data_IF_888218137992
#
_entry.id   IF_888218137992
#
_cell.length_a   1.000
_cell.length_b   1.000
_cell.length_c   1.000
_cell.angle_alpha   90.00
_cell.angle_beta   90.00
_cell.angle_gamma   90.00
#
_symmetry.space_group_name_H-M   'P 1'
#
loop_
_entity.id
_entity.type
_entity.pdbx_description
1 polymer ?
#
# COMPACT_ATOMS: atom_id res chain seq x y z
N UNK A 1 0.39 -12.75 65.06
CA UNK A 1 0.65 -13.42 64.71
C UNK A 1 0.02 -14.07 63.27
N UNK A 2 -1.02 -13.68 62.71
CA UNK A 2 -1.97 -14.13 62.06
C UNK A 2 -1.19 -13.49 60.29
N UNK A 3 -0.86 -12.54 60.75
CA UNK A 3 -0.01 -11.71 59.36
C UNK A 3 0.91 -12.08 59.10
N UNK A 4 2.37 -12.52 60.34
CA UNK A 4 3.66 -12.65 59.98
C UNK A 4 2.87 -14.52 58.91
N UNK A 5 2.13 -15.02 59.57
CA UNK A 5 2.19 -16.36 58.73
C UNK A 5 1.22 -16.37 56.76
N UNK A 6 1.04 -15.18 56.60
CA UNK A 6 0.50 -14.76 55.25
C UNK A 6 1.72 -14.09 54.92
N UNK A 7 2.61 -13.47 55.19
CA UNK A 7 3.98 -12.99 54.38
C UNK A 7 4.75 -14.03 54.13
N UNK A 8 4.74 -15.10 55.51
CA UNK A 8 6.24 -16.44 54.98
C UNK A 8 5.43 -16.89 53.83
N UNK A 9 3.61 -17.46 54.12
CA UNK A 9 3.36 -17.79 52.64
C UNK A 9 3.57 -17.27 50.93
N UNK A 10 3.64 -15.96 51.58
CA UNK A 10 3.84 -15.04 50.36
C UNK A 10 5.24 -14.68 49.57
N UNK A 11 5.84 -15.03 50.58
CA UNK A 11 7.54 -14.99 50.46
C UNK A 11 7.77 -16.64 49.92
N UNK A 12 7.51 -17.24 50.56
CA UNK A 12 7.55 -19.00 49.94
C UNK A 12 7.36 -19.04 48.57
N UNK A 13 6.05 -18.28 48.22
CA UNK A 13 5.66 -18.70 46.38
C UNK A 13 6.21 -17.81 45.96
N UNK A 14 7.21 -16.72 46.15
CA UNK A 14 8.20 -16.19 45.11
C UNK A 14 9.60 -17.03 45.14
N UNK A 15 10.20 -17.81 46.45
CA UNK A 15 11.54 -19.05 46.39
C UNK A 15 10.88 -19.78 45.49
N UNK A 16 9.91 -20.13 44.48
CA UNK A 16 9.31 -21.06 43.41
C UNK A 16 9.53 -21.27 42.08
N UNK A 17 10.27 -19.43 41.69
CA UNK A 17 10.49 -18.94 40.65
C UNK A 17 11.92 -19.48 39.82
N UNK A 18 12.22 -20.67 40.19
CA UNK A 18 13.57 -21.26 39.41
C UNK A 18 12.72 -22.69 38.78
N UNK A 19 12.02 -22.18 37.65
CA UNK A 19 11.13 -23.79 36.69
C UNK A 19 12.21 -24.00 36.03
N UNK A 20 11.87 -25.43 35.83
CA UNK A 20 12.61 -26.00 35.01
C UNK A 20 13.31 -25.45 33.73
N UNK A 21 12.32 -24.67 33.02
CA UNK A 21 12.95 -23.66 32.18
C UNK A 21 14.44 -22.74 32.33
N UNK A 22 14.19 -22.50 34.03
CA UNK A 22 15.13 -21.45 33.96
C UNK A 22 16.54 -22.26 34.18
N UNK A 23 16.58 -23.71 34.52
CA UNK A 23 17.53 -24.44 34.65
C UNK A 23 18.24 -24.69 33.37
N UNK A 24 17.18 -25.28 32.33
CA UNK A 24 17.04 -25.58 30.87
C UNK A 24 18.17 -24.23 29.85
N UNK A 25 17.28 -23.27 30.50
CA UNK A 25 17.89 -21.61 29.58
C UNK A 25 19.18 -21.68 30.40
N UNK A 26 20.04 -21.99 30.90
CA UNK A 26 21.29 -21.91 32.04
C UNK A 26 22.54 -23.07 31.56
N UNK A 27 21.53 -24.04 30.98
CA UNK A 27 22.22 -25.21 30.26
C UNK A 27 23.36 -24.61 29.11
N UNK A 28 24.50 -25.12 28.96
CA UNK A 28 25.91 -25.26 28.16
C UNK A 28 25.71 -26.21 27.10
N UNK A 29 24.87 -27.66 27.57
CA UNK A 29 24.61 -28.63 26.83
C UNK A 29 23.27 -28.41 25.58
N UNK A 30 24.38 -28.80 24.09
CA UNK A 30 23.17 -28.08 23.15
C UNK A 30 22.15 -28.99 23.01
N UNK A 31 22.25 -30.34 23.20
CA UNK A 31 21.31 -31.55 23.67
C UNK A 31 19.96 -31.60 24.31
N UNK A 32 20.78 -31.00 25.53
CA UNK A 32 19.03 -30.43 26.04
C UNK A 32 18.56 -28.94 25.71
N UNK A 33 18.87 -28.28 25.22
CA UNK A 33 18.24 -27.18 24.77
C UNK A 33 17.73 -27.28 23.39
N UNK A 34 18.19 -28.23 22.52
CA UNK A 34 17.42 -28.57 21.46
C UNK A 34 15.97 -29.03 21.99
N UNK A 35 16.01 -30.47 22.94
CA UNK A 35 15.06 -31.05 23.10
C UNK A 35 13.95 -30.59 23.72
N UNK A 36 14.73 -29.47 24.38
CA UNK A 36 13.84 -28.71 25.43
C UNK A 36 13.21 -27.59 24.53
N UNK A 37 14.12 -27.02 23.47
CA UNK A 37 13.31 -25.75 22.43
C UNK A 37 12.11 -26.75 21.73
N UNK A 38 12.36 -27.98 21.11
CA UNK A 38 11.30 -28.74 20.71
C UNK A 38 10.28 -28.83 21.66
N UNK A 39 10.32 -29.48 22.64
CA UNK A 39 9.48 -29.49 23.93
C UNK A 39 8.65 -27.99 23.87
N UNK A 40 9.20 -27.49 24.27
CA UNK A 40 7.73 -25.93 24.26
C UNK A 40 7.51 -26.00 22.91
N UNK A 41 7.79 -26.02 22.11
CA UNK A 41 7.39 -25.84 20.82
C UNK A 41 6.02 -26.86 20.26
N UNK A 42 5.95 -28.10 21.35
CA UNK A 42 5.19 -29.38 21.20
C UNK A 42 3.86 -28.73 22.54
N UNK A 43 4.01 -27.91 23.31
CA UNK A 43 3.72 -27.27 24.40
C UNK A 43 2.76 -26.25 24.04
N UNK A 44 3.32 -25.58 23.10
CA UNK A 44 2.70 -24.07 22.12
C UNK A 44 4.11 -23.07 22.85
N UNK A 45 4.19 -23.00 24.14
CA UNK A 45 4.96 -22.96 24.60
C UNK A 45 6.21 -21.76 24.37
N UNK A 46 5.72 -21.13 22.73
CA UNK A 46 6.23 -20.50 22.18
C UNK A 46 7.56 -19.43 21.79
N UNK A 47 7.29 -18.78 23.13
CA UNK A 47 8.53 -17.74 23.37
C UNK A 47 9.66 -18.31 24.24
N UNK A 48 9.39 -19.62 25.43
CA UNK A 48 10.94 -20.50 25.41
C UNK A 48 10.79 -21.16 24.61
N UNK A 49 10.89 -21.80 23.71
CA UNK A 49 11.04 -22.24 22.20
C UNK A 49 12.10 -21.39 21.38
N UNK A 50 11.54 -20.36 21.49
CA UNK A 50 12.40 -18.91 20.51
C UNK A 50 13.83 -19.14 21.30
N UNK A 51 14.18 -18.61 22.95
CA UNK A 51 14.89 -18.22 23.47
C UNK A 51 15.69 -19.95 23.73
N UNK A 52 15.17 -20.87 23.87
CA UNK A 52 16.27 -22.25 23.59
C UNK A 52 16.93 -22.30 21.92
N UNK A 53 16.01 -22.26 20.94
CA UNK A 53 16.30 -22.17 19.51
C UNK A 53 17.28 -20.61 19.01
N UNK A 54 17.67 -19.74 20.06
CA UNK A 54 18.30 -18.94 19.71
C UNK A 54 19.65 -19.39 19.97
N UNK A 55 19.86 -20.28 21.22
CA UNK A 55 21.05 -20.29 21.95
C UNK A 55 21.76 -21.93 21.00
N UNK A 56 20.59 -23.05 20.41
CA UNK A 56 21.43 -24.01 19.99
C UNK A 56 21.69 -23.78 18.79
N UNK A 57 20.94 -23.35 17.82
CA UNK A 57 20.95 -23.19 16.47
C UNK A 57 22.47 -22.90 15.78
N UNK A 58 22.77 -21.92 16.71
CA UNK A 58 24.36 -21.79 16.58
C UNK A 58 25.09 -22.79 16.22
N UNK A 59 25.04 -23.95 17.17
CA UNK A 59 26.09 -24.62 17.80
C UNK A 59 25.79 -25.80 16.63
N UNK A 60 24.01 -26.50 16.47
CA UNK A 60 23.73 -27.43 15.65
C UNK A 60 23.99 -27.11 13.85
N UNK A 61 24.28 -25.67 13.57
CA UNK A 61 24.28 -25.84 12.33
C UNK A 61 25.45 -26.59 11.03
N UNK A 62 24.77 -27.29 9.87
CA UNK A 62 25.31 -27.88 9.19
C UNK A 62 24.73 -29.67 10.14
N UNK A 63 24.12 -29.71 11.04
CA UNK A 63 23.71 -30.84 11.28
C UNK A 63 22.19 -31.37 10.80
N UNK A 64 22.16 -32.95 10.71
CA UNK A 64 20.35 -32.87 10.34
C UNK A 64 19.70 -32.49 10.90
N UNK A 65 19.62 -31.71 12.46
CA UNK A 65 18.68 -31.45 13.44
C UNK A 65 18.91 -30.01 12.96
N UNK A 66 19.21 -29.57 12.43
CA UNK A 66 19.32 -27.58 11.91
C UNK A 66 18.50 -27.47 11.24
N UNK A 67 17.55 -28.48 10.06
CA UNK A 67 16.92 -28.21 9.29
C UNK A 67 15.51 -27.72 9.67
N UNK A 68 15.36 -29.11 10.75
CA UNK A 68 13.99 -28.95 11.57
C UNK A 68 14.10 -28.20 13.01
N UNK A 69 15.00 -27.42 13.59
CA UNK A 69 15.06 -26.35 14.08
C UNK A 69 14.58 -25.03 13.80
N UNK A 70 15.58 -25.00 12.52
CA UNK A 70 15.39 -23.28 11.81
C UNK A 70 13.82 -23.39 11.66
N UNK A 71 13.36 -24.36 11.03
CA UNK A 71 11.81 -23.88 10.77
C UNK A 71 10.80 -23.86 11.73
N UNK A 72 11.06 -25.04 12.89
CA UNK A 72 10.19 -24.78 13.84
C UNK A 72 10.41 -23.14 14.40
N UNK A 73 11.79 -22.54 14.66
CA UNK A 73 12.42 -21.47 15.55
C UNK A 73 11.51 -20.14 14.37
N UNK A 74 11.41 -20.07 13.08
CA UNK A 74 10.64 -19.33 12.13
C UNK A 74 9.38 -19.39 12.62
N UNK A 75 8.45 -20.62 13.11
CA UNK A 75 7.11 -20.71 12.96
C UNK A 75 6.87 -20.27 14.11
N UNK A 76 7.43 -20.81 15.02
CA UNK A 76 7.58 -19.68 16.92
C UNK A 76 7.35 -18.28 16.49
N UNK A 77 8.08 -18.08 15.91
CA UNK A 77 7.74 -16.17 15.05
C UNK A 77 6.64 -15.84 14.94
N UNK A 78 6.26 -17.01 14.15
CA UNK A 78 4.56 -16.78 13.44
C UNK A 78 3.27 -16.76 14.48
N UNK A 79 3.53 -17.95 15.34
CA UNK A 79 2.92 -17.99 16.01
C UNK A 79 3.01 -17.48 17.51
N UNK A 80 4.32 -16.37 17.87
CA UNK A 80 3.68 -15.13 18.59
C UNK A 80 3.16 -13.57 17.99
N UNK A 81 3.44 -14.15 16.36
CA UNK A 81 2.74 -12.95 15.66
C UNK A 81 4.12 -11.64 15.40
N UNK A 82 5.03 -12.29 15.54
CA UNK A 82 6.18 -11.44 15.16
C UNK A 82 6.35 -11.56 13.45
N UNK A 83 6.05 -11.18 12.86
CA UNK A 83 5.40 -11.27 11.60
C UNK A 83 6.55 -11.54 10.54
N UNK A 84 7.48 -9.96 11.05
CA UNK A 84 8.39 -9.59 10.08
C UNK A 84 9.75 -10.76 10.76
N UNK A 85 9.80 -11.33 11.68
CA UNK A 85 11.02 -11.95 11.97
C UNK A 85 10.48 -13.09 11.47
N UNK A 86 9.15 -13.74 11.38
CA UNK A 86 9.23 -14.76 10.91
C UNK A 86 9.56 -15.10 9.28
N UNK A 87 8.86 -14.06 8.68
CA UNK A 87 9.17 -13.63 7.04
C UNK A 87 10.50 -14.05 6.87
N UNK A 88 11.30 -13.19 7.43
CA UNK A 88 12.64 -13.22 7.54
C UNK A 88 13.26 -14.83 7.34
N UNK A 89 12.65 -15.38 8.84
CA UNK A 89 13.89 -16.65 9.29
C UNK A 89 13.13 -17.58 8.23
N UNK A 90 12.02 -17.47 7.55
CA UNK A 90 11.32 -18.66 6.64
C UNK A 90 12.17 -18.34 5.29
N UNK A 91 12.42 -17.33 4.85
CA UNK A 91 13.03 -16.78 3.43
C UNK A 91 14.27 -17.27 3.55
N UNK A 92 15.24 -17.42 4.83
CA UNK A 92 16.27 -17.48 5.00
C UNK A 92 16.54 -18.96 5.27
N UNK A 93 15.76 -19.94 5.57
CA UNK A 93 14.93 -21.29 5.63
C UNK A 93 14.79 -21.53 4.29
N UNK A 94 13.98 -20.94 3.66
CA UNK A 94 13.85 -21.60 1.54
C UNK A 94 14.94 -21.59 1.13
N UNK A 95 16.45 -20.22 1.26
CA UNK A 95 17.13 -20.50 0.88
C UNK A 95 18.41 -21.10 1.01
N UNK A 96 18.08 -21.50 2.23
CA UNK A 96 19.56 -22.80 2.67
C UNK A 96 18.87 -24.22 2.31
N UNK A 97 18.00 -24.43 2.45
CA UNK A 97 17.22 -26.08 2.44
C UNK A 97 16.57 -25.44 0.98
N UNK A 98 16.78 -25.59 -0.03
CA UNK A 98 15.90 -24.86 -1.40
C UNK A 98 15.08 -26.74 -1.82
N UNK A 99 15.73 -27.80 -1.18
CA UNK A 99 15.57 -28.94 -1.82
C UNK A 99 14.90 -29.55 -0.80
N UNK A 100 14.44 -29.12 0.29
CA UNK A 100 13.78 -29.61 1.42
C UNK A 100 12.16 -29.47 1.29
N UNK A 101 11.54 -30.68 1.65
CA UNK A 101 10.36 -31.27 1.59
C UNK A 101 9.46 -29.97 2.34
N UNK A 102 10.21 -29.29 3.13
CA UNK A 102 9.71 -28.00 3.69
C UNK A 102 10.02 -26.77 2.77
N UNK A 103 10.63 -26.52 2.02
CA UNK A 103 10.52 -25.25 0.71
C UNK A 103 9.93 -24.77 0.23
N UNK A 104 8.42 -25.69 -0.23
CA UNK A 104 7.52 -24.80 -0.64
C UNK A 104 6.42 -24.24 0.74
N UNK A 105 6.61 -24.77 1.36
CA UNK A 105 5.82 -24.11 2.73
C UNK A 105 6.35 -23.14 3.40
N UNK A 106 7.54 -23.44 3.96
CA UNK A 106 8.47 -22.14 4.38
C UNK A 106 8.70 -20.74 3.35
N UNK A 107 8.74 -21.30 1.87
CA UNK A 107 8.36 -19.85 0.64
C UNK A 107 6.99 -19.20 1.23
N UNK A 108 6.02 -20.45 1.26
CA UNK A 108 4.45 -19.71 1.66
C UNK A 108 3.94 -19.12 2.89
N UNK A 109 4.39 -19.72 3.79
CA UNK A 109 4.79 -19.19 5.18
C UNK A 109 5.44 -17.69 5.32
N UNK A 110 6.69 -17.69 4.41
CA UNK A 110 7.20 -16.32 4.39
C UNK A 110 6.20 -14.94 3.63
N UNK A 111 5.81 -15.48 2.82
CA UNK A 111 4.55 -14.56 1.64
C UNK A 111 3.22 -14.17 3.18
N UNK A 112 3.32 -15.50 3.69
CA UNK A 112 2.19 -15.43 4.34
C UNK A 112 2.23 -14.19 5.56
N UNK A 113 3.51 -14.55 6.20
CA UNK A 113 4.01 -13.89 7.35
C UNK A 113 3.98 -12.51 6.81
N UNK A 114 4.59 -11.86 5.77
CA UNK A 114 4.42 -10.26 5.27
C UNK A 114 3.09 -9.73 4.94
N UNK A 115 1.98 -10.77 4.34
CA UNK A 115 0.85 -10.50 4.10
C UNK A 115 -0.22 -10.28 5.21
N UNK A 116 0.61 -10.78 6.74
CA UNK A 116 -0.48 -10.69 7.76
C UNK A 116 0.16 -9.28 8.81
N UNK A 117 1.64 -8.61 8.32
CA UNK A 117 1.81 -7.71 8.93
C UNK A 117 1.60 -6.34 7.65
N UNK A 118 1.04 -7.05 6.40
CA UNK A 118 1.11 -5.73 5.41
C UNK A 118 -0.29 -4.26 6.44
N UNK A 119 -0.43 -3.54 6.59
CA UNK A 119 -0.93 -2.55 6.83
C UNK A 119 -2.42 -2.51 6.22
N UNK A 120 -3.03 -1.29 7.16
CA UNK A 120 -4.29 -1.23 5.77
C UNK A 120 -3.81 0.04 5.11
N UNK A 121 -4.75 0.15 4.59
CA UNK A 121 -5.00 0.93 3.44
C UNK A 121 -4.46 2.49 3.69
N UNK A 122 -4.92 2.95 4.54
CA UNK A 122 -4.41 4.23 5.00
C UNK A 122 -3.18 4.67 5.90
N UNK A 123 -2.39 3.19 5.68
CA UNK A 123 -1.13 3.84 6.09
C UNK A 123 -0.17 3.65 5.24
N UNK A 124 1.20 3.51 5.04
CA UNK A 124 2.33 3.69 4.26
C UNK A 124 2.19 2.18 3.84
N UNK A 125 2.41 2.27 2.49
CA UNK A 125 2.26 1.22 1.82
C UNK A 125 3.43 -0.33 1.66
N UNK A 126 4.99 0.35 2.26
CA UNK A 126 6.00 -0.04 1.98
C UNK A 126 6.19 -1.74 2.03
N UNK A 127 5.49 -2.18 3.38
CA UNK A 127 5.21 -3.68 3.74
C UNK A 127 4.28 -5.09 2.71
N UNK A 128 3.08 -3.57 2.22
CA UNK A 128 2.12 -4.19 1.44
C UNK A 128 3.25 -4.76 0.40
N UNK A 129 3.96 -3.92 -0.63
CA UNK A 129 4.72 -4.00 -1.33
C UNK A 129 5.73 -5.23 -1.42
N UNK A 130 5.96 -5.39 0.01
CA UNK A 130 7.06 -6.27 0.09
C UNK A 130 6.30 -7.66 -0.16
N UNK A 131 5.43 -7.67 0.63
CA UNK A 131 4.08 -8.90 0.70
C UNK A 131 3.69 -9.17 -1.01
N UNK A 132 3.61 -8.45 -1.79
CA UNK A 132 2.71 -8.61 -3.13
C UNK A 132 4.29 -8.95 -3.70
N UNK A 133 5.42 -8.71 -3.53
CA UNK A 133 6.81 -9.34 -4.25
C UNK A 133 7.14 -10.97 -3.60
N UNK A 134 6.81 -11.13 -2.28
CA UNK A 134 7.14 -12.16 -2.10
C UNK A 134 5.79 -13.12 -2.62
N UNK A 135 4.41 -12.97 -2.45
CA UNK A 135 3.61 -13.90 -2.87
C UNK A 135 3.70 -14.27 -4.33
N UNK A 136 4.38 -13.44 -5.40
CA UNK A 136 4.50 -13.33 -6.56
C UNK A 136 5.67 -14.49 -6.93
N UNK A 137 6.91 -14.01 -6.15
CA UNK A 137 8.08 -14.91 -6.20
C UNK A 137 7.28 -16.83 -5.60
N UNK A 138 6.14 -16.96 -4.67
CA UNK A 138 5.83 -17.91 -4.09
C UNK A 138 4.67 -18.95 -5.41
N UNK A 139 3.42 -18.04 -5.72
CA UNK A 139 3.28 -18.36 -7.43
C UNK A 139 3.96 -18.65 -8.31
N UNK A 140 4.77 -18.00 -8.47
CA UNK A 140 5.80 -18.53 -10.09
C UNK A 140 6.56 -19.49 -9.82
N UNK A 141 7.00 -19.92 -8.55
CA UNK A 141 8.03 -20.83 -8.20
C UNK A 141 6.99 -22.59 -8.21
N UNK A 142 5.78 -22.08 -6.89
CA UNK A 142 5.50 -23.38 -6.86
C UNK A 142 3.55 -22.91 -7.84
N UNK A 143 3.48 -22.94 -9.07
CA UNK A 143 2.09 -23.00 -9.55
C UNK A 143 0.95 -24.06 -9.26
N UNK A 144 1.72 -25.53 -8.98
CA UNK A 144 0.82 -26.53 -8.57
C UNK A 144 0.79 -26.74 -6.83
N UNK A 145 0.93 -25.84 -6.32
CA UNK A 145 0.44 -25.91 -5.05
C UNK A 145 -0.38 -25.70 -4.13
N UNK A 146 -0.87 -26.87 -3.52
CA UNK A 146 -1.89 -26.61 -2.61
C UNK A 146 -2.14 -25.26 -2.04
N UNK A 147 -1.18 -24.13 -1.76
CA UNK A 147 -1.34 -23.11 -0.90
C UNK A 147 -1.61 -21.71 -2.11
N UNK A 148 -1.07 -21.90 -3.63
CA UNK A 148 -1.65 -21.61 -4.61
C UNK A 148 -3.22 -20.28 -4.25
N UNK A 149 -4.19 -21.31 -4.47
CA UNK A 149 -5.48 -20.45 -4.20
C UNK A 149 -5.69 -19.08 -3.37
N UNK A 150 -5.02 -19.48 -2.42
CA UNK A 150 -4.64 -18.75 -0.97
C UNK A 150 -3.49 -17.81 -1.06
N UNK A 151 -2.86 -17.78 -1.68
CA UNK A 151 -1.68 -16.88 -2.03
C UNK A 151 -2.50 -15.70 -2.90
N UNK A 152 -3.29 -16.33 -4.04
CA UNK A 152 -3.91 -15.24 -5.18
C UNK A 152 -4.81 -14.71 -4.35
N UNK A 153 -5.97 -15.30 -3.68
CA UNK A 153 -6.40 -14.37 -2.29
C UNK A 153 -6.00 -13.04 -1.71
N UNK A 154 -4.26 -13.37 -0.93
CA UNK A 154 -3.96 -13.00 -0.64
C UNK A 154 -3.18 -11.32 -1.52
N UNK A 155 -2.83 -11.61 -2.62
CA UNK A 155 -2.53 -10.82 -3.76
C UNK A 155 -3.79 -9.91 -4.43
N UNK A 156 -4.79 -10.35 -3.76
CA UNK A 156 -5.93 -9.87 -4.46
C UNK A 156 -6.36 -8.60 -3.38
N UNK A 157 -6.24 -9.21 -2.31
CA UNK A 157 -6.64 -8.32 -1.43
C UNK A 157 -5.69 -7.17 -1.11
N UNK A 158 -4.06 -6.97 -1.10
CA UNK A 158 -3.26 -6.21 -0.98
C UNK A 158 -3.70 -5.03 -2.26
N UNK A 159 -3.93 -5.98 -3.72
CA UNK A 159 -4.13 -4.71 -4.70
C UNK A 159 -5.61 -4.02 -4.40
N UNK A 160 -6.71 -4.69 -4.02
CA UNK A 160 -7.82 -3.85 -3.34
C UNK A 160 -7.57 -2.87 -1.86
N UNK A 161 -6.50 -2.61 -1.23
CA UNK A 161 -6.02 -1.92 -0.88
C UNK A 161 -5.35 -1.06 -1.33
N UNK A 162 -4.32 -1.17 -2.15
CA UNK A 162 -3.88 -0.14 -3.17
C UNK A 162 -4.62 0.24 -4.00
N UNK A 163 -5.94 0.02 -4.18
CA UNK A 163 -7.27 0.58 -4.85
C UNK A 163 -7.52 1.52 -4.01
N UNK A 164 -7.74 1.40 -2.95
CA UNK A 164 -8.82 2.05 -2.14
C UNK A 164 -8.12 3.17 -1.77
N UNK A 165 -6.42 2.71 -0.95
CA UNK A 165 -5.37 4.26 -0.53
C UNK A 165 -5.60 4.96 -2.23
N UNK A 166 -5.45 4.67 -3.06
CA UNK A 166 -5.43 5.57 -4.18
C UNK A 166 -6.25 6.36 -4.61
N UNK A 167 -8.00 5.76 -4.21
CA UNK A 167 -9.26 6.33 -4.36
C UNK A 167 -9.06 7.40 -3.19
N UNK A 168 -9.08 6.99 -2.40
CA UNK A 168 -9.24 8.02 -0.97
C UNK A 168 -8.44 9.24 -1.21
N UNK A 169 -7.06 9.30 -1.64
CA UNK A 169 -6.01 10.00 -2.17
C UNK A 169 -7.20 10.99 -3.12
N UNK A 170 -7.46 10.49 -4.27
CA UNK A 170 -8.21 11.01 -5.24
C UNK A 170 -9.18 11.65 -4.36
N UNK A 171 -10.29 11.46 -3.38
CA UNK A 171 -11.27 11.29 -2.78
C UNK A 171 -10.84 12.97 -2.17
N UNK A 172 -9.87 12.97 -1.41
CA UNK A 172 -9.01 14.14 -0.77
C UNK A 172 -8.99 14.97 -1.57
N UNK A 173 -8.16 15.22 -2.57
CA UNK A 173 -8.25 16.26 -3.27
C UNK A 173 -9.25 16.65 -3.83
N UNK A 174 -10.20 16.04 -4.29
CA UNK A 174 -11.77 16.76 -4.60
C UNK A 174 -12.23 17.16 -4.06
N UNK A 175 -12.32 16.63 -2.19
CA UNK A 175 -13.04 17.77 -1.48
C UNK A 175 -12.24 19.16 -1.45
N UNK A 176 -10.91 19.15 -1.20
CA UNK A 176 -9.80 20.32 -1.06
C UNK A 176 -10.32 21.10 -1.87
N UNK A 177 -10.51 20.87 -3.12
CA UNK A 177 -11.06 21.93 -4.48
C UNK A 177 -11.87 22.92 -4.12
N UNK A 178 -12.53 23.24 -2.86
CA UNK A 178 -13.12 23.90 -2.64
C UNK A 178 -13.00 24.95 -1.64
N UNK A 179 -11.44 24.71 -1.07
CA UNK A 179 -11.22 25.24 -0.01
C UNK A 179 -10.27 26.48 -0.46
N UNK A 180 -9.36 27.02 0.61
CA UNK A 180 -8.97 28.73 0.31
C UNK A 180 -8.12 28.87 -0.83
N UNK A 181 -7.28 28.02 -1.76
CA UNK A 181 -6.82 27.99 -2.84
C UNK A 181 -6.76 27.18 -3.61
N UNK A 182 -8.42 27.02 -4.66
CA UNK A 182 -8.68 26.20 -5.21
C UNK A 182 -7.84 25.80 -6.46
N UNK A 183 -6.95 26.59 -6.95
CA UNK A 183 -6.08 26.64 -8.25
C UNK A 183 -5.27 25.49 -8.12
N UNK A 184 -4.64 25.09 -6.81
CA UNK A 184 -3.58 24.29 -6.66
C UNK A 184 -4.47 22.71 -6.64
N UNK A 185 -5.45 22.45 -6.23
CA UNK A 185 -5.99 21.70 -5.74
C UNK A 185 -6.70 20.84 -7.27
N UNK A 186 -7.18 21.89 -8.16
CA UNK A 186 -7.98 21.37 -9.51
C UNK A 186 -6.72 20.57 -9.97
N UNK A 187 -5.38 21.10 -9.84
CA UNK A 187 -4.44 20.19 -10.76
C UNK A 187 -4.12 18.86 -9.74
N UNK A 188 -3.92 18.91 -8.72
CA UNK A 188 -3.79 17.78 -8.07
C UNK A 188 -4.86 16.84 -8.41
N UNK A 189 -6.11 17.06 -8.12
CA UNK A 189 -7.49 16.22 -8.86
C UNK A 189 -6.83 15.80 -10.43
N UNK A 190 -6.70 16.10 -10.70
CA UNK A 190 -6.67 15.84 -12.40
C UNK A 190 -5.62 14.89 -12.19
N UNK A 191 -4.35 15.08 -11.94
CA UNK A 191 -3.25 13.97 -11.83
C UNK A 191 -3.59 12.90 -11.01
N UNK A 192 -4.04 12.94 -9.75
CA UNK A 192 -4.64 11.93 -9.25
C UNK A 192 -5.74 11.01 -10.11
N UNK A 193 -6.72 11.67 -10.85
CA UNK A 193 -7.66 10.83 -11.16
C UNK A 193 -7.02 9.94 -12.71
N UNK A 194 -6.29 10.66 -12.94
CA UNK A 194 -5.43 10.27 -13.99
C UNK A 194 -4.70 9.02 -13.75
N UNK A 195 -3.58 9.52 -12.55
CA UNK A 195 -2.96 8.38 -11.97
C UNK A 195 -3.53 6.68 -11.67
N UNK A 196 -4.85 7.33 -10.70
CA UNK A 196 -5.82 6.07 -10.70
C UNK A 196 -6.21 5.49 -11.86
N UNK A 197 -6.58 5.78 -12.60
CA UNK A 197 -6.87 5.31 -14.31
C UNK A 197 -6.10 4.18 -14.93
N UNK A 198 -5.13 4.80 -14.85
CA UNK A 198 -3.90 4.18 -15.25
C UNK A 198 -3.47 3.10 -14.34
N UNK A 199 -3.01 2.85 -13.03
CA UNK A 199 -3.02 2.31 -12.20
C UNK A 199 -4.04 1.16 -11.76
N UNK A 200 -5.31 1.50 -11.59
CA UNK A 200 -6.55 0.66 -12.19
C UNK A 200 -7.27 0.75 -12.86
N UNK A 201 -6.97 -0.36 -14.04
CA UNK A 201 -7.74 0.09 -15.18
C UNK A 201 -9.17 -0.34 -15.39
N UNK A 202 -9.32 -1.81 -14.30
CA UNK A 202 -10.58 -2.51 -14.21
C UNK A 202 -11.33 -1.66 -13.66
N UNK A 203 -11.11 -1.03 -12.65
CA UNK A 203 -11.85 -0.48 -11.39
C UNK A 203 -12.91 -0.04 -11.92
N UNK A 204 -14.36 0.02 -11.12
CA UNK A 204 -15.35 0.46 -11.13
C UNK A 204 -15.20 1.79 -11.03
N UNK A 205 -14.68 2.41 -10.18
CA UNK A 205 -14.62 3.82 -9.82
C UNK A 205 -13.94 4.82 -10.77
N UNK A 206 -13.57 3.93 -12.05
CA UNK A 206 -12.92 4.99 -13.51
C UNK A 206 -14.18 5.72 -14.07
N UNK A 207 -15.49 5.21 -14.05
CA UNK A 207 -16.43 5.94 -14.97
C UNK A 207 -16.80 7.05 -14.08
N UNK A 208 -16.65 7.14 -12.67
CA UNK A 208 -17.06 8.09 -11.83
C UNK A 208 -16.01 9.58 -11.64
N UNK A 209 -14.92 8.47 -11.34
CA UNK A 209 -13.49 10.19 -11.45
C UNK A 209 -13.45 10.25 -12.82
N UNK A 210 -13.85 9.95 -14.05
CA UNK A 210 -13.91 10.04 -15.71
C UNK A 210 -15.14 11.41 -15.52
N UNK A 211 -16.06 11.20 -14.86
CA UNK A 211 -17.08 12.52 -15.05
C UNK A 211 -16.17 13.67 -14.06
N UNK A 212 -15.59 13.38 -12.93
CA UNK A 212 -15.28 14.27 -12.47
C UNK A 212 -14.08 14.79 -12.71
N UNK A 213 -13.17 13.96 -13.55
CA UNK A 213 -12.11 14.60 -14.17
C UNK A 213 -12.37 16.16 -15.07
N UNK A 214 -14.06 15.47 -15.98
CA UNK A 214 -14.46 16.67 -17.07
C UNK A 214 -14.97 17.87 -15.90
N UNK A 215 -15.44 17.55 -14.95
CA UNK A 215 -16.19 18.65 -14.30
C UNK A 215 -14.78 19.49 -13.53
N UNK A 216 -13.75 18.73 -12.96
CA UNK A 216 -12.57 19.74 -12.41
C UNK A 216 -11.40 20.08 -13.39
N UNK A 217 -12.08 19.75 -14.83
CA UNK A 217 -11.04 20.42 -15.54
C UNK A 217 -11.97 21.59 -16.24
N UNK A 218 -12.96 22.10 -16.41
CA UNK A 218 -13.90 22.88 -16.75
C UNK A 218 -13.61 23.90 -15.78
N UNK A 219 -13.81 23.67 -14.16
CA UNK A 219 -13.77 24.52 -13.06
C UNK A 219 -12.29 25.17 -13.00
N UNK A 220 -11.33 24.40 -13.18
CA UNK A 220 -9.79 24.26 -13.31
C UNK A 220 -9.98 25.77 -14.66
N UNK A 221 -10.14 25.33 -15.59
CA UNK A 221 -10.21 26.06 -16.60
C UNK A 221 -10.86 27.52 -16.45
N UNK A 222 -12.26 27.54 -16.24
CA UNK A 222 -13.01 28.75 -16.34
C UNK A 222 -12.61 29.64 -14.96
N UNK A 223 -11.50 29.20 -14.08
CA UNK A 223 -10.76 30.29 -12.68
C UNK A 223 -9.42 30.39 -13.29
N UNK A 224 -9.09 29.84 -14.76
CA UNK A 224 -7.42 30.59 -14.89
C UNK A 224 -7.17 31.82 -15.08
N UNK A 225 -5.83 32.19 -15.09
CA UNK A 225 -5.57 32.97 -15.60
C UNK A 225 -5.42 33.18 -17.11
N UNK A 226 -5.24 34.45 -17.45
CA UNK A 226 -5.64 34.33 -19.54
C UNK A 226 -4.61 33.53 -20.16
N UNK A 227 -3.14 33.91 -19.44
CA UNK A 227 -2.79 33.18 -20.67
C UNK A 227 -2.39 31.67 -20.19
N UNK A 228 -3.06 31.20 -19.62
CA UNK A 228 -3.31 29.66 -19.00
C UNK A 228 -5.13 28.98 -19.55
N UNK A 229 -5.87 30.14 -19.57
CA UNK A 229 -6.73 29.70 -20.25
C UNK A 229 -7.34 28.69 -21.27
N UNK A 230 -6.77 29.33 -22.33
CA UNK A 230 -6.50 28.68 -23.84
C UNK A 230 -6.51 26.82 -23.80
N UNK A 231 -5.59 26.82 -23.03
CA UNK A 231 -4.62 25.38 -22.96
C UNK A 231 -5.52 24.32 -21.86
N UNK A 232 -6.07 25.09 -20.62
CA UNK A 232 -7.23 24.49 -20.06
C UNK A 232 -8.32 24.39 -20.28
N UNK A 233 -9.39 24.81 -21.35
CA UNK A 233 -10.07 24.88 -22.43
C UNK A 233 -10.44 23.72 -22.85
N UNK A 234 -9.32 23.82 -23.63
CA UNK A 234 -9.03 22.79 -24.38
C UNK A 234 -8.86 21.07 -23.53
N UNK A 235 -8.14 21.48 -22.94
CA UNK A 235 -7.79 20.26 -21.82
C UNK A 235 -9.33 19.43 -21.19
N UNK A 236 -10.26 20.35 -21.17
CA UNK A 236 -11.03 20.11 -20.79
C UNK A 236 -12.06 19.48 -21.68
N UNK A 237 -12.14 19.91 -22.69
CA UNK A 237 -12.96 19.31 -23.66
C UNK A 237 -12.34 17.83 -24.22
N UNK A 238 -10.71 17.81 -24.05
CA UNK A 238 -10.42 16.32 -24.17
C UNK A 238 -10.87 15.31 -22.98
N UNK A 239 -10.79 15.94 -21.89
CA UNK A 239 -11.29 15.29 -20.84
C UNK A 239 -13.05 14.44 -21.12
N UNK A 240 -13.50 15.56 -21.56
CA UNK A 240 -15.38 14.91 -22.30
C UNK A 240 -15.06 14.45 -23.71
N UNK A 241 -14.18 14.24 -24.56
CA UNK A 241 -14.20 13.31 -25.76
C UNK A 241 -13.87 12.07 -24.96
N UNK A 242 -12.57 11.68 -24.34
CA UNK A 242 -12.20 10.55 -24.03
C UNK A 242 -13.63 9.80 -22.67
N UNK A 243 -14.32 10.87 -22.58
CA UNK A 243 -15.40 10.57 -21.41
C UNK A 243 -16.24 9.55 -22.68
N UNK A 244 -16.98 10.28 -23.42
CA UNK A 244 -17.76 9.52 -24.74
C UNK A 244 -17.42 8.11 -25.07
N UNK A 245 -16.06 8.28 -25.57
CA UNK A 245 -15.47 7.17 -25.82
C UNK A 245 -15.77 6.29 -25.06
N UNK A 246 -15.12 6.41 -23.31
CA UNK A 246 -15.16 5.02 -22.81
C UNK A 246 -16.35 4.72 -22.10
N UNK A 247 -17.63 5.90 -21.68
CA UNK A 247 -18.47 5.35 -21.20
C UNK A 247 -19.80 5.80 -21.70
N UNK A 248 -20.20 5.78 -22.83
CA UNK A 248 -21.16 5.55 -24.21
C UNK A 248 -22.43 4.89 -23.46
N UNK A 249 -22.75 4.45 -22.43
CA UNK A 249 -24.06 4.37 -21.79
C UNK A 249 -24.38 4.91 -20.40
N UNK A 250 -23.24 5.52 -19.90
CA UNK A 250 -22.86 6.44 -18.61
C UNK A 250 -23.89 7.15 -17.95
N UNK A 251 -24.65 6.62 -16.87
CA UNK A 251 -25.47 7.85 -16.57
C UNK A 251 -24.90 9.54 -16.28
N UNK A 252 -23.86 9.27 -16.20
CA UNK A 252 -23.29 11.21 -16.03
C UNK A 252 -23.45 11.53 -17.96
N UNK A 253 -23.88 11.01 -19.01
CA UNK A 253 -23.47 11.85 -20.09
C UNK A 253 -24.27 13.02 -20.43
N UNK A 254 -25.53 13.02 -19.41
CA UNK A 254 -26.18 14.54 -19.36
C UNK A 254 -25.64 15.32 -18.94
N UNK A 255 -24.73 15.33 -17.80
CA UNK A 255 -24.28 16.28 -17.03
C UNK A 255 -22.54 16.58 -17.83
N UNK A 256 -21.76 15.92 -18.17
CA UNK A 256 -20.74 16.08 -19.41
C UNK A 256 -21.12 16.62 -20.79
N UNK A 257 -22.40 16.36 -20.89
CA UNK A 257 -22.81 17.81 -22.39
C UNK A 257 -23.57 18.58 -21.89
N UNK A 258 -23.34 18.99 -20.57
CA UNK A 258 -23.70 20.05 -19.67
C UNK A 258 -22.29 21.03 -19.70
N UNK A 259 -21.19 19.99 -19.29
CA UNK A 259 -20.11 20.68 -18.98
C UNK A 259 -19.15 21.15 -20.42
N UNK A 260 -19.15 20.59 -21.23
CA UNK A 260 -18.88 20.76 -22.38
C UNK A 260 -19.33 21.51 -23.46
N UNK A 261 -20.45 22.07 -22.89
CA UNK A 261 -21.31 22.98 -24.36
C UNK A 261 -20.87 24.44 -23.03
N UNK A 262 -20.58 24.43 -21.89
CA UNK A 262 -20.39 25.63 -20.98
C UNK A 262 -18.65 25.68 -21.44
N UNK A 263 -18.04 24.87 -20.95
CA UNK A 263 -16.57 24.92 -22.06
C UNK A 263 -16.10 25.38 -23.42
N UNK A 264 -17.28 25.33 -24.51
CA UNK A 264 -17.49 25.80 -25.58
C UNK A 264 -18.00 27.16 -25.65
N UNK A 265 -18.37 28.00 -24.84
CA UNK A 265 -19.27 28.85 -24.13
C UNK A 265 -17.95 29.62 -24.00
N UNK A 266 -17.45 29.51 -22.95
CA UNK A 266 -16.00 29.84 -22.22
C UNK A 266 -15.15 30.25 -23.26
N UNK A 267 -14.88 28.96 -24.21
CA UNK A 267 -13.96 29.69 -25.70
C UNK A 267 -14.67 30.48 -26.23
N UNK A 268 -15.62 30.61 -26.47
CA UNK A 268 -16.20 31.73 -27.91
C UNK A 268 -15.56 33.26 -26.30
N UNK A 269 -15.91 33.12 -25.17
CA UNK A 269 -15.95 34.43 -24.61
C UNK A 269 -14.27 34.97 -24.75
N UNK A 270 -13.54 33.79 -24.71
CA UNK A 270 -12.11 33.86 -24.20
C UNK A 270 -11.53 34.76 -25.90
N UNK A 271 -11.75 33.64 -27.04
CA UNK A 271 -11.90 34.51 -28.30
C UNK A 271 -11.85 35.73 -28.53
N UNK A 272 -13.13 35.96 -28.27
CA UNK A 272 -14.06 37.68 -28.46
C UNK A 272 -13.05 38.14 -27.22
N UNK A 273 -12.62 38.06 -26.04
CA UNK A 273 -11.71 38.95 -25.11
C UNK A 273 -10.43 39.13 -25.60
N UNK A 274 -9.67 38.11 -26.46
CA UNK A 274 -8.36 38.15 -26.91
C UNK A 274 -8.15 38.57 -28.04
N UNK A 275 -9.02 38.74 -29.27
CA UNK A 275 -9.07 39.38 -30.57
C UNK A 275 -9.52 41.42 -29.83
N UNK A 276 -10.23 41.70 -28.84
CA UNK A 276 -10.55 43.16 -28.87
C UNK A 276 -8.91 43.86 -27.72
N UNK A 277 -8.15 42.69 -27.27
CA UNK A 277 -6.69 42.86 -26.29
C UNK A 277 -5.93 43.31 -27.66
N UNK A 278 -6.07 42.34 -28.66
CA UNK A 278 -4.89 42.43 -29.69
C UNK A 278 -5.22 44.11 -30.42
N UNK A 279 -6.89 44.29 -30.89
CA UNK A 279 -7.15 45.16 -31.62
C UNK A 279 -6.76 46.63 -30.89
N UNK A 280 -6.90 46.89 -29.72
CA UNK A 280 -6.19 47.71 -28.62
C UNK A 280 -5.16 47.81 -28.65
N UNK A 281 -3.92 47.13 -29.03
CA UNK A 281 -2.48 47.05 -28.52
C UNK A 281 -2.25 47.41 -30.67
N UNK A 282 -3.03 46.66 -31.10
CA UNK A 282 -2.77 47.57 -32.41
C UNK A 282 -2.52 48.97 -32.74
N UNK A 283 -4.36 49.47 -32.32
CA UNK A 283 -4.82 50.94 -31.88
C UNK A 283 -3.69 51.71 -31.22
N UNK A 284 -3.05 51.29 -30.23
CA UNK A 284 -1.68 52.06 -29.37
C UNK A 284 -0.42 51.73 -30.02
N UNK A 285 -0.23 50.74 -31.04
CA UNK A 285 1.18 50.83 -31.63
C UNK A 285 0.79 51.78 -32.55
N UNK A 286 -0.27 51.68 -33.31
CA UNK A 286 -0.47 52.86 -34.68
C UNK A 286 -0.53 54.32 -34.36
N UNK A 287 -0.90 54.83 -33.02
CA UNK A 287 -0.98 55.73 -32.39
C UNK A 287 0.54 56.28 -31.79
N UNK A 288 0.94 55.60 -31.28
CA UNK A 288 2.98 55.92 -30.82
C UNK A 288 3.41 56.15 -31.62
N UNK A 289 3.45 55.78 -32.99
CA UNK A 289 4.18 55.58 -34.73
C UNK A 289 4.13 56.86 -35.55
N UNK A 290 2.78 57.54 -35.37
CA UNK A 290 1.88 59.02 -35.80
C UNK A 290 2.60 59.83 -34.70
N UNK A 291 2.87 59.30 -33.38
CA UNK A 291 3.45 60.77 -32.70
C UNK A 291 4.80 60.63 -32.59
N UNK A 292 5.59 60.05 -32.97
CA UNK A 292 7.21 59.84 -33.17
C UNK A 292 7.46 60.07 -35.17
N UNK A 293 6.37 60.45 -35.90
CA UNK A 293 6.81 61.31 -37.48
C UNK A 293 6.62 62.55 -37.04
N UNK A 294 6.13 63.33 -36.09
CA UNK A 294 6.00 64.73 -35.97
C UNK A 294 6.97 65.77 -35.25
#
# INVERSE_FOLDING_TARGET
MRHYSIFFVFVLVLLGACGPFAKLEKSTNWEELYNGANKYYQEGEYNKAIILYEKVLPVIKGSEKAEMAEYNYANCHFKTKRYIESAGYFNTFFKTYNRSALAEEALFMHAYSLYLDAPDYNLDQQSSKEAVTAIQQFVGKFPGSASYERAMEMLKDLEARFEEKAYSEAEMYYRLKEGLRPGDFYRACIINFQNFAKDFPESKRNEELAYRLVEVGYTYAKNSAFNKKEERLNDALKFASNFYRKYAASGYLGEVKKLEAQTKEEIQAYNKQKKEIADKKAAEEAEATTTNSN
#
